data_IF_483471634751
#
_entry.id   IF_483471634751
#
_cell.length_a   1.000
_cell.length_b   1.000
_cell.length_c   1.000
_cell.angle_alpha   90.00
_cell.angle_beta   90.00
_cell.angle_gamma   90.00
#
_symmetry.space_group_name_H-M   'P 1'
#
loop_
_entity.id
_entity.type
_entity.pdbx_description
1 polymer ?
#
# COMPACT_ATOMS: atom_id res chain seq x y z
N UNK A 1 -6.63 -36.06 -5.88
CA UNK A 1 -6.52 -35.30 -4.67
C UNK A 1 -7.11 -34.28 -4.89
N UNK A 2 -8.24 -34.57 -3.59
CA UNK A 2 -9.19 -33.39 -2.97
C UNK A 2 -8.73 -32.15 -2.26
N UNK A 3 -8.25 -31.17 -3.10
CA UNK A 3 -7.33 -29.70 -2.42
C UNK A 3 -7.76 -28.66 -2.79
N UNK A 4 -7.99 -27.84 -1.87
CA UNK A 4 -8.11 -26.32 -1.84
C UNK A 4 -6.48 -25.70 -1.96
N UNK A 5 -6.68 -24.96 -3.30
CA UNK A 5 -5.54 -24.39 -3.70
C UNK A 5 -5.86 -22.60 -3.41
N UNK A 6 -4.80 -22.08 -2.96
CA UNK A 6 -5.10 -20.72 -2.40
C UNK A 6 -4.30 -20.03 -3.35
N UNK A 7 -4.57 -18.73 -4.24
CA UNK A 7 -3.86 -17.72 -5.39
C UNK A 7 -2.87 -17.53 -4.75
N UNK A 8 -2.10 -17.50 -5.20
CA UNK A 8 -0.58 -16.01 -4.77
C UNK A 8 -1.50 -14.77 -5.24
N UNK A 9 -1.71 -13.72 -4.22
CA UNK A 9 -2.10 -12.60 -4.67
C UNK A 9 -0.82 -11.72 -4.25
N UNK A 10 -0.64 -10.83 -4.26
CA UNK A 10 0.42 -9.55 -3.88
C UNK A 10 -0.24 -8.32 -4.29
N UNK A 11 -0.97 -7.37 -3.00
CA UNK A 11 -1.57 -6.46 -3.62
C UNK A 11 -2.02 -6.73 -4.59
N UNK A 12 -2.12 -5.65 -5.65
CA UNK A 12 -2.16 -5.21 -6.64
C UNK A 12 -2.21 -5.30 -8.11
N UNK A 13 -0.67 -6.59 -7.81
CA UNK A 13 -0.18 -6.77 -8.96
C UNK A 13 -1.52 -8.37 -9.34
N UNK A 14 -0.69 -8.65 -11.07
CA UNK A 14 -1.75 -9.41 -12.03
C UNK A 14 -1.34 -10.91 -11.05
N UNK A 15 -2.26 -12.09 -11.32
CA UNK A 15 -2.53 -13.19 -11.15
C UNK A 15 -1.00 -13.41 -11.62
N UNK A 16 -0.33 -15.14 -11.31
CA UNK A 16 0.81 -15.56 -11.95
C UNK A 16 0.96 -16.23 -11.20
N UNK A 17 0.40 -17.50 -10.79
CA UNK A 17 0.50 -18.70 -10.31
C UNK A 17 0.49 -19.87 -10.67
N UNK A 18 0.76 -21.36 -10.37
CA UNK A 18 0.96 -22.60 -10.79
C UNK A 18 0.57 -23.41 -10.20
N UNK A 19 -0.15 -24.53 -10.45
CA UNK A 19 -0.72 -25.65 -9.93
C UNK A 19 0.16 -26.84 -10.90
N UNK A 20 0.71 -27.74 -9.24
CA UNK A 20 1.21 -29.11 -10.09
C UNK A 20 0.20 -30.41 -10.05
N UNK A 21 -0.18 -31.31 -11.30
CA UNK A 21 -0.04 -32.01 -10.58
C UNK A 21 0.14 -33.51 -11.19
N UNK A 22 0.59 -34.86 -10.31
CA UNK A 22 0.75 -35.52 -11.32
C UNK A 22 0.20 -37.01 -11.32
N UNK A 23 0.93 -37.75 -12.28
CA UNK A 23 0.14 -38.78 -13.09
C UNK A 23 1.36 -39.92 -12.85
N UNK A 24 1.11 -41.06 -12.49
CA UNK A 24 1.12 -42.14 -12.06
C UNK A 24 1.24 -43.34 -12.74
N UNK A 25 1.82 -43.71 -13.82
CA UNK A 25 1.51 -44.94 -14.73
C UNK A 25 2.09 -46.20 -14.20
N UNK A 26 1.48 -47.20 -13.25
CA UNK A 26 1.89 -48.45 -12.66
C UNK A 26 1.92 -49.66 -14.03
N UNK A 27 1.51 -49.35 -15.02
CA UNK A 27 1.76 -50.01 -16.07
C UNK A 27 2.84 -50.63 -16.58
N UNK A 28 2.67 -51.98 -18.18
CA UNK A 28 4.51 -51.94 -18.19
C UNK A 28 4.49 -51.26 -19.50
N UNK A 29 3.08 -50.37 -20.30
CA UNK A 29 3.40 -49.87 -21.52
C UNK A 29 2.82 -48.49 -21.09
N UNK A 30 3.47 -47.35 -22.28
CA UNK A 30 2.95 -45.82 -22.19
C UNK A 30 1.72 -45.79 -22.24
N UNK A 31 1.44 -45.00 -21.05
CA UNK A 31 0.08 -44.21 -20.93
C UNK A 31 -0.13 -42.86 -21.51
N UNK A 32 -0.79 -42.69 -22.34
CA UNK A 32 -1.56 -41.47 -23.33
C UNK A 32 -2.39 -41.05 -22.88
N UNK A 33 -2.63 -39.55 -22.19
CA UNK A 33 -3.93 -39.07 -22.19
C UNK A 33 -4.23 -37.83 -22.60
N UNK A 34 -5.42 -37.26 -22.70
CA UNK A 34 -6.04 -36.10 -23.37
C UNK A 34 -6.54 -35.67 -22.09
N UNK A 35 -5.86 -34.49 -21.37
CA UNK A 35 -6.21 -33.30 -20.22
C UNK A 35 -7.17 -32.32 -20.68
N UNK A 36 -8.42 -32.71 -20.02
CA UNK A 36 -9.26 -31.39 -20.06
C UNK A 36 -9.49 -30.40 -18.59
N UNK A 37 -9.57 -29.65 -18.94
CA UNK A 37 -9.72 -28.88 -17.66
C UNK A 37 -11.18 -27.97 -17.18
N UNK A 38 -12.30 -28.22 -16.61
CA UNK A 38 -13.83 -27.79 -16.67
C UNK A 38 -13.38 -26.48 -15.58
N UNK A 39 -14.22 -24.96 -15.31
CA UNK A 39 -14.11 -24.39 -14.54
C UNK A 39 -15.35 -23.16 -14.94
N UNK A 40 -16.09 -22.46 -14.29
CA UNK A 40 -16.59 -21.63 -14.50
C UNK A 40 -15.91 -20.32 -14.53
N UNK A 41 -15.65 -19.67 -15.35
CA UNK A 41 -15.12 -18.41 -15.51
C UNK A 41 -15.57 -17.04 -15.06
N UNK A 42 -17.50 -17.05 -14.82
CA UNK A 42 -17.57 -16.32 -14.32
C UNK A 42 -17.56 -16.35 -12.21
N UNK A 43 -17.09 -17.46 -11.99
CA UNK A 43 -16.86 -17.28 -10.51
C UNK A 43 -15.33 -16.79 -10.01
N UNK A 44 -14.29 -16.73 -11.06
CA UNK A 44 -13.10 -16.49 -11.03
C UNK A 44 -12.36 -16.13 -12.45
N UNK A 45 -12.80 -14.54 -12.76
CA UNK A 45 -11.86 -14.90 -14.53
C UNK A 45 -10.41 -14.94 -14.56
N UNK A 46 -10.18 -16.13 -14.51
CA UNK A 46 -8.66 -16.62 -14.90
C UNK A 46 -8.56 -17.18 -16.29
N UNK A 47 -7.80 -17.33 -16.56
CA UNK A 47 -6.69 -18.66 -18.08
C UNK A 47 -6.24 -19.10 -17.53
N UNK A 48 -6.40 -20.30 -17.89
CA UNK A 48 -5.76 -21.78 -17.65
C UNK A 48 -4.54 -22.49 -18.63
N UNK A 49 -3.22 -22.50 -18.79
CA UNK A 49 -2.76 -22.78 -19.54
C UNK A 49 -2.04 -24.12 -19.60
N UNK A 50 -2.27 -25.28 -19.58
CA UNK A 50 -2.15 -26.89 -19.41
C UNK A 50 -1.83 -27.48 -20.80
N UNK A 51 -1.07 -28.44 -21.03
CA UNK A 51 -0.58 -29.65 -21.72
C UNK A 51 -2.04 -30.15 -22.12
N UNK A 52 -3.07 -30.22 -23.14
CA UNK A 52 -4.08 -30.97 -23.41
C UNK A 52 -3.53 -32.03 -23.84
N UNK A 53 -2.51 -33.26 -24.11
CA UNK A 53 -2.32 -34.30 -24.40
C UNK A 53 -1.10 -34.58 -23.81
N UNK A 54 -0.61 -35.84 -22.88
CA UNK A 54 0.38 -35.75 -22.04
C UNK A 54 0.72 -37.72 -22.28
N UNK A 55 1.68 -38.31 -22.16
CA UNK A 55 2.26 -39.29 -22.16
C UNK A 55 3.32 -39.62 -20.69
N UNK A 56 3.03 -40.59 -19.99
CA UNK A 56 3.40 -41.25 -18.93
C UNK A 56 4.32 -42.49 -19.46
N UNK A 57 5.83 -42.78 -19.45
CA UNK A 57 6.32 -44.34 -19.91
C UNK A 57 5.94 -45.06 -18.74
N UNK A 58 6.36 -46.48 -19.08
CA UNK A 58 5.81 -47.18 -18.59
C UNK A 58 6.41 -47.71 -17.23
N UNK A 59 5.73 -47.98 -16.55
CA UNK A 59 6.41 -47.62 -15.00
C UNK A 59 6.90 -46.70 -14.37
N UNK A 60 6.64 -45.76 -14.62
CA UNK A 60 6.74 -44.37 -14.16
C UNK A 60 5.94 -42.98 -13.63
N UNK A 61 6.34 -41.93 -13.34
CA UNK A 61 5.81 -40.99 -12.82
C UNK A 61 5.86 -39.64 -13.81
N UNK A 62 4.66 -39.17 -13.77
CA UNK A 62 5.33 -37.50 -14.51
C UNK A 62 4.54 -36.36 -13.78
N UNK A 63 5.35 -35.36 -13.24
CA UNK A 63 4.67 -34.17 -13.11
C UNK A 63 3.77 -32.83 -13.67
N UNK A 64 2.77 -32.81 -13.85
CA UNK A 64 2.41 -31.67 -15.09
C UNK A 64 2.05 -30.44 -14.60
N UNK A 65 2.38 -29.31 -15.05
CA UNK A 65 1.95 -27.73 -14.99
C UNK A 65 0.75 -27.12 -15.08
N UNK A 66 -0.55 -26.47 -14.02
CA UNK A 66 -1.37 -25.59 -14.96
C UNK A 66 -0.53 -24.33 -14.27
N UNK A 67 -0.62 -23.54 -15.72
CA UNK A 67 -0.37 -22.17 -14.91
C UNK A 67 -1.74 -20.91 -15.25
N UNK A 68 -1.85 -20.46 -14.29
CA UNK A 68 -2.83 -19.52 -14.05
C UNK A 68 -2.72 -18.24 -14.19
N UNK A 69 -3.39 -17.70 -14.78
CA UNK A 69 -3.09 -15.51 -14.86
C UNK A 69 -4.75 -15.37 -14.82
N UNK A 70 -4.32 -14.13 -15.21
CA UNK A 70 -5.20 -13.04 -15.44
C UNK A 70 -6.06 -12.76 -16.59
N UNK A 71 -7.18 -12.79 -16.76
CA UNK A 71 -7.79 -12.66 -17.96
C UNK A 71 -7.39 -10.92 -18.12
N UNK A 72 -6.92 -11.30 -19.60
CA UNK A 72 -6.40 -9.56 -19.92
C UNK A 72 -7.39 -8.53 -20.39
N UNK A 73 -7.66 -7.69 -19.53
CA UNK A 73 -8.76 -6.64 -19.54
C UNK A 73 -9.64 -6.66 -18.83
N UNK A 74 -9.50 -7.62 -18.05
CA UNK A 74 -10.51 -7.69 -17.19
C UNK A 74 -10.38 -7.36 -15.90
N UNK A 75 -11.60 -6.30 -15.17
CA UNK A 75 -11.25 -5.88 -13.49
C UNK A 75 -11.36 -6.91 -12.96
N UNK A 76 -10.55 -7.84 -12.07
CA UNK A 76 -10.96 -8.61 -11.29
C UNK A 76 -10.83 -8.57 -10.06
N UNK A 77 -12.23 -7.91 -9.06
CA UNK A 77 -12.21 -7.68 -7.54
C UNK A 77 -11.65 -8.51 -6.55
N UNK A 78 -10.62 -9.69 -7.09
CA UNK A 78 -9.90 -10.77 -6.31
C UNK A 78 -10.75 -10.80 -4.38
N UNK A 79 -11.90 -10.76 -4.49
CA UNK A 79 -13.08 -10.76 -3.19
C UNK A 79 -12.48 -11.92 -2.51
N UNK A 80 -12.28 -11.90 -1.46
CA UNK A 80 -11.45 -13.21 -0.15
C UNK A 80 -13.07 -14.32 -0.10
N UNK A 81 -13.66 -14.32 -0.39
CA UNK A 81 -15.30 -14.78 -0.81
C UNK A 81 -15.47 -15.86 -1.64
N UNK A 82 -14.74 -15.25 -3.01
CA UNK A 82 -14.37 -16.08 -4.19
C UNK A 82 -13.86 -17.12 -4.14
N UNK A 83 -14.44 -18.29 -4.46
CA UNK A 83 -13.82 -19.87 -5.46
C UNK A 83 -14.36 -20.64 -6.33
N UNK A 84 -13.72 -21.38 -6.71
CA UNK A 84 -14.31 -21.81 -8.15
C UNK A 84 -13.73 -23.23 -8.29
N UNK A 85 -14.60 -24.04 -8.74
CA UNK A 85 -14.24 -25.67 -8.73
C UNK A 85 -13.73 -25.75 -10.21
N UNK A 86 -12.55 -26.24 -10.01
CA UNK A 86 -11.86 -26.85 -11.14
C UNK A 86 -11.50 -28.59 -11.62
N UNK A 87 -12.69 -28.78 -12.44
CA UNK A 87 -13.08 -30.39 -13.08
C UNK A 87 -12.00 -30.60 -13.99
N UNK A 88 -10.46 -31.35 -13.32
CA UNK A 88 -9.85 -31.78 -14.30
C UNK A 88 -10.13 -32.89 -14.89
N UNK A 89 -10.33 -33.82 -15.89
CA UNK A 89 -10.40 -34.82 -16.45
C UNK A 89 -9.19 -35.27 -17.46
N UNK A 90 -8.74 -36.45 -16.54
CA UNK A 90 -7.72 -37.18 -17.62
C UNK A 90 -8.46 -38.41 -18.69
N UNK A 91 -8.49 -38.44 -20.36
CA UNK A 91 -9.07 -39.26 -20.55
C UNK A 91 -8.14 -40.31 -21.29
N UNK A 92 -7.66 -41.78 -21.00
CA UNK A 92 -7.06 -42.56 -21.91
C UNK A 92 -7.27 -43.06 -23.30
N UNK A 93 -5.89 -42.73 -24.01
CA UNK A 93 -6.36 -42.86 -25.29
C UNK A 93 -5.47 -43.81 -26.10
N UNK A 94 -5.83 -45.03 -26.92
CA UNK A 94 -5.83 -45.63 -27.18
C UNK A 94 -6.29 -46.09 -28.77
N UNK A 95 -5.20 -45.46 -30.05
CA UNK A 95 -5.86 -45.59 -31.62
C UNK A 95 -6.84 -44.82 -31.35
N UNK A 96 -6.82 -43.26 -31.26
CA UNK A 96 -7.90 -42.35 -31.55
C UNK A 96 -8.95 -42.90 -31.00
N UNK A 97 -9.13 -43.73 -29.85
CA UNK A 97 -10.26 -44.20 -29.01
C UNK A 97 -10.23 -43.62 -27.37
N UNK A 98 -11.27 -43.19 -26.77
CA UNK A 98 -11.23 -43.26 -25.16
C UNK A 98 -11.55 -44.68 -24.98
N UNK A 99 -10.41 -44.95 -23.87
CA UNK A 99 -10.15 -45.98 -23.03
C UNK A 99 -11.30 -46.14 -21.37
N UNK A 100 -10.75 -45.07 -21.45
CA UNK A 100 -10.87 -44.65 -19.88
C UNK A 100 -10.29 -43.60 -19.37
N UNK A 101 -11.61 -42.95 -18.26
CA UNK A 101 -11.45 -41.48 -17.85
C UNK A 101 -11.53 -41.63 -16.10
N UNK A 102 -10.68 -40.19 -15.76
CA UNK A 102 -10.74 -40.04 -14.66
C UNK A 102 -10.70 -38.76 -14.46
N UNK A 103 -11.31 -38.38 -12.99
CA UNK A 103 -11.90 -37.06 -12.99
C UNK A 103 -11.50 -36.95 -11.83
N UNK A 104 -10.78 -35.94 -11.44
CA UNK A 104 -10.48 -35.10 -9.82
C UNK A 104 -11.20 -33.45 -10.17
N UNK A 105 -11.88 -33.13 -8.81
CA UNK A 105 -12.17 -31.80 -8.57
C UNK A 105 -11.12 -31.02 -7.47
N UNK A 106 -10.67 -30.00 -8.12
CA UNK A 106 -10.13 -28.95 -6.86
C UNK A 106 -10.80 -28.00 -6.41
N UNK A 107 -11.20 -27.32 -5.74
CA UNK A 107 -10.81 -26.00 -5.37
C UNK A 107 -10.12 -25.16 -5.36
N UNK A 108 -10.00 -24.26 -6.14
CA UNK A 108 -9.53 -22.87 -6.27
C UNK A 108 -9.73 -21.12 -5.25
N UNK A 109 -9.54 -20.82 -4.41
CA UNK A 109 -9.78 -19.70 -3.54
C UNK A 109 -8.83 -18.94 -3.79
N UNK A 110 -9.78 -17.39 -3.31
CA UNK A 110 -8.87 -16.21 -3.38
C UNK A 110 -8.37 -16.19 -2.25
N UNK A 111 -7.10 -16.11 -1.80
CA UNK A 111 -7.05 -15.75 -0.39
C UNK A 111 -6.94 -13.96 0.15
N UNK A 112 -7.62 -13.68 1.53
CA UNK A 112 -7.53 -12.68 2.19
C UNK A 112 -5.85 -11.85 2.54
N UNK A 113 -5.97 -10.71 1.60
CA UNK A 113 -4.91 -9.94 1.56
C UNK A 113 -5.31 -8.63 2.10
N UNK A 114 -4.36 -8.60 3.53
CA UNK A 114 -5.10 -7.54 4.08
C UNK A 114 -3.79 -6.29 4.61
N UNK A 115 -3.76 -5.14 3.59
CA UNK A 115 -2.60 -4.30 3.50
C UNK A 115 -3.31 -2.74 3.91
N UNK A 116 -3.40 -2.36 5.03
CA UNK A 116 -3.43 -1.05 5.63
C UNK A 116 -2.07 -0.15 5.19
N UNK A 117 -2.69 1.17 4.62
CA UNK A 117 -1.62 2.40 4.67
C UNK A 117 -2.13 3.31 5.50
N UNK A 118 -1.38 4.02 6.03
CA UNK A 118 -1.28 5.45 6.73
C UNK A 118 -0.61 6.64 6.34
N UNK A 119 -0.84 7.47 5.90
CA UNK A 119 -0.87 9.07 5.58
C UNK A 119 -0.92 10.09 6.05
N UNK A 120 0.11 11.25 6.67
CA UNK A 120 -0.60 12.42 6.73
C UNK A 120 -0.66 13.14 5.69
N UNK A 121 -1.94 14.31 6.12
CA UNK A 121 -1.88 15.41 5.29
C UNK A 121 -0.88 16.39 5.58
N UNK A 122 0.16 16.94 4.85
CA UNK A 122 1.11 17.87 5.46
C UNK A 122 0.38 19.17 5.33
N UNK A 123 0.11 19.81 6.39
CA UNK A 123 -0.26 21.76 6.23
C UNK A 123 0.90 21.94 6.70
N UNK A 124 1.07 23.14 6.31
CA UNK A 124 2.47 23.82 6.80
C UNK A 124 2.02 24.84 7.66
N UNK A 125 0.97 24.44 8.58
CA UNK A 125 0.71 25.46 9.62
C UNK A 125 1.89 25.05 10.90
N UNK A 126 2.50 26.31 11.49
CA UNK A 126 3.21 26.70 12.59
C UNK A 126 2.30 26.51 14.06
N UNK A 127 2.69 25.65 14.92
CA UNK A 127 2.19 25.66 15.73
C UNK A 127 2.89 26.37 16.90
N UNK A 128 2.41 27.36 17.75
CA UNK A 128 2.44 27.88 18.89
C UNK A 128 2.57 27.58 20.15
N UNK A 129 3.46 28.00 20.91
CA UNK A 129 3.46 27.12 22.19
C UNK A 129 2.30 27.72 22.75
N UNK A 130 1.62 27.26 23.65
CA UNK A 130 0.20 27.21 24.17
C UNK A 130 -0.85 26.81 23.03
N UNK A 131 -0.85 26.21 22.00
CA UNK A 131 -2.11 26.84 20.98
C UNK A 131 -1.89 25.28 20.81
N UNK A 132 -3.04 24.68 19.39
CA UNK A 132 -3.12 23.99 19.14
C UNK A 132 -3.59 24.10 17.43
N UNK A 133 -2.93 23.07 16.64
CA UNK A 133 -3.35 22.97 15.32
C UNK A 133 -4.02 21.31 14.81
N UNK A 134 -4.42 20.90 13.84
CA UNK A 134 -5.60 19.84 13.45
C UNK A 134 -4.71 19.54 12.37
N UNK A 135 -4.31 18.48 12.12
CA UNK A 135 -3.77 17.59 11.05
C UNK A 135 -4.96 16.64 10.76
N UNK A 136 -5.33 16.20 9.19
CA UNK A 136 -5.93 15.11 8.85
C UNK A 136 -4.61 14.01 8.36
N UNK A 137 -5.46 12.73 8.98
CA UNK A 137 -4.74 11.54 8.54
C UNK A 137 -5.57 10.67 7.64
N UNK A 138 -4.62 9.84 6.76
CA UNK A 138 -5.52 9.35 5.26
C UNK A 138 -5.33 8.07 6.27
N UNK A 139 -6.36 6.90 6.14
CA UNK A 139 -6.50 5.58 6.51
C UNK A 139 -6.72 5.10 5.35
N UNK A 140 -5.92 3.89 4.17
CA UNK A 140 -6.72 3.45 3.01
C UNK A 140 -6.35 1.90 3.50
N UNK A 141 -7.37 1.06 2.72
CA UNK A 141 -7.41 -0.50 3.15
C UNK A 141 -7.22 -0.73 1.32
N UNK A 142 -5.60 -1.34 0.98
CA UNK A 142 -5.09 -1.85 -0.03
C UNK A 142 -5.62 -3.61 -0.28
N UNK A 143 -5.66 -3.88 0.58
CA UNK A 143 -5.92 -5.48 0.32
C UNK A 143 -7.28 -5.34 0.16
N UNK A 144 -7.71 -6.91 -0.66
CA UNK A 144 -8.81 -7.21 -1.31
C UNK A 144 -9.91 -7.58 -0.38
N UNK A 145 -9.93 -7.39 0.70
CA UNK A 145 -11.13 -7.54 1.67
C UNK A 145 -11.13 -6.48 2.98
N UNK A 146 -12.28 -6.80 4.04
CA UNK A 146 -12.60 -6.01 5.25
C UNK A 146 -11.06 -6.14 6.11
N UNK A 147 -10.82 -4.93 6.89
CA UNK A 147 -9.41 -4.95 7.63
C UNK A 147 -10.28 -3.96 8.74
N UNK A 148 -9.65 -4.12 9.99
CA UNK A 148 -10.18 -3.22 11.13
C UNK A 148 -9.27 -2.77 12.02
N UNK A 149 -8.97 -1.36 12.08
CA UNK A 149 -7.77 -0.59 12.74
C UNK A 149 -8.17 -1.22 13.85
N UNK A 150 -7.11 -1.48 14.93
CA UNK A 150 -6.47 -1.82 16.19
C UNK A 150 -5.24 -1.01 16.45
N UNK A 151 -5.43 -0.32 17.73
CA UNK A 151 -4.03 0.06 18.25
C UNK A 151 -3.82 1.16 18.11
N UNK A 152 -4.43 2.24 17.81
CA UNK A 152 -4.10 3.60 17.02
C UNK A 152 -3.26 3.98 18.19
N UNK A 153 -2.11 4.29 17.93
CA UNK A 153 -0.96 4.64 18.68
C UNK A 153 -0.34 6.07 18.36
N UNK A 154 0.54 7.00 19.05
CA UNK A 154 1.08 8.32 18.79
C UNK A 154 2.32 8.16 19.96
N UNK A 155 3.36 8.87 18.99
CA UNK A 155 4.81 9.19 19.84
C UNK A 155 5.41 10.40 19.13
N UNK A 156 5.74 10.89 19.94
CA UNK A 156 6.38 12.75 19.83
C UNK A 156 7.97 12.56 20.37
N UNK A 157 8.96 12.70 19.26
CA UNK A 157 10.14 13.13 19.59
C UNK A 157 10.33 14.21 19.33
N UNK A 158 11.42 14.78 20.67
CA UNK A 158 12.20 15.63 20.72
C UNK A 158 10.78 17.14 21.60
N UNK A 159 9.47 16.86 21.80
CA UNK A 159 8.82 17.64 22.41
C UNK A 159 8.21 17.10 23.60
N UNK A 160 8.61 16.99 24.66
CA UNK A 160 7.90 16.35 25.70
C UNK A 160 6.74 16.58 26.40
N UNK A 161 6.42 18.04 25.96
CA UNK A 161 5.30 18.65 26.14
C UNK A 161 4.35 18.82 25.05
N UNK A 162 4.52 17.90 24.22
CA UNK A 162 3.36 17.79 22.84
C UNK A 162 2.13 17.19 23.41
N UNK A 163 1.18 16.88 23.12
CA UNK A 163 0.32 15.90 23.02
C UNK A 163 -0.78 15.75 21.71
N UNK A 164 -1.01 15.11 21.99
CA UNK A 164 -1.93 14.32 20.25
C UNK A 164 -3.20 13.27 21.04
N UNK A 165 -4.24 14.02 20.38
CA UNK A 165 -5.56 13.78 20.77
C UNK A 165 -6.57 13.53 19.08
N UNK A 166 -7.28 13.07 19.10
CA UNK A 166 -8.05 12.12 18.23
C UNK A 166 -8.13 10.94 17.76
N UNK A 167 -6.80 10.45 18.61
CA UNK A 167 -6.79 8.98 17.81
C UNK A 167 -7.45 7.76 18.55
N UNK A 168 -8.66 8.00 18.96
CA UNK A 168 -9.35 7.13 19.68
C UNK A 168 -10.85 7.11 18.47
N UNK A 169 -11.03 7.98 17.70
CA UNK A 169 -12.10 7.98 16.33
C UNK A 169 -11.33 7.06 15.41
N UNK A 170 -10.29 6.11 15.23
CA UNK A 170 -9.53 5.61 14.34
C UNK A 170 -9.80 4.18 14.99
N UNK A 171 -10.23 4.25 16.36
CA UNK A 171 -10.45 2.37 16.97
C UNK A 171 -11.13 1.99 16.56
N UNK A 172 -10.67 0.10 16.21
CA UNK A 172 -12.22 -0.39 15.76
C UNK A 172 -13.05 -0.17 14.86
N UNK A 173 -12.79 0.81 13.86
CA UNK A 173 -13.11 1.13 12.66
C UNK A 173 -13.05 -0.53 11.46
N UNK A 174 -14.30 -0.67 11.08
CA UNK A 174 -13.68 -1.21 9.87
C UNK A 174 -13.68 -0.20 8.50
N UNK A 175 -12.44 -0.54 7.70
CA UNK A 175 -12.77 -0.41 6.44
C UNK A 175 -12.78 -1.42 5.40
N UNK A 176 -13.71 -1.03 4.43
CA UNK A 176 -13.89 -1.83 3.30
C UNK A 176 -12.40 -2.17 2.24
N UNK A 177 -12.68 -3.28 1.64
CA UNK A 177 -11.41 -3.24 0.29
C UNK A 177 -11.31 -1.78 -0.37
N UNK A 178 -10.38 -0.95 -0.99
CA UNK A 178 -9.86 -0.12 -1.47
C UNK A 178 -10.81 1.46 -1.26
N UNK A 179 -10.59 1.25 0.07
CA UNK A 179 -11.43 2.40 0.82
C UNK A 179 -10.46 3.47 1.72
N UNK A 180 -10.97 4.36 1.64
CA UNK A 180 -9.78 5.48 2.61
C UNK A 180 -11.13 6.33 3.21
N UNK A 181 -10.34 6.06 4.20
CA UNK A 181 -11.14 7.11 5.64
C UNK A 181 -10.25 8.59 6.55
N UNK A 182 -10.70 9.47 6.20
CA UNK A 182 -9.99 10.85 6.95
C UNK A 182 -10.21 10.87 8.38
N UNK A 183 -8.85 11.29 9.26
CA UNK A 183 -8.99 11.26 10.58
C UNK A 183 -8.76 12.70 10.86
N UNK A 184 -9.43 13.13 11.84
CA UNK A 184 -8.70 14.80 11.92
C UNK A 184 -8.06 14.35 13.79
N UNK A 185 -6.90 14.73 13.87
CA UNK A 185 -6.23 14.70 14.76
C UNK A 185 -5.78 16.39 15.76
N UNK A 186 -5.94 16.57 16.97
CA UNK A 186 -5.43 17.58 17.72
C UNK A 186 -3.82 17.62 17.86
N UNK A 187 -2.94 17.98 17.84
CA UNK A 187 -1.62 18.22 18.06
C UNK A 187 -1.57 19.48 19.05
N UNK A 188 -1.26 19.56 20.51
CA UNK A 188 -1.41 20.56 21.01
C UNK A 188 -0.09 20.67 21.58
N UNK A 189 0.55 22.01 21.55
CA UNK A 189 1.95 22.23 22.30
C UNK A 189 1.81 23.20 23.63
N UNK A 190 2.12 23.01 24.76
CA UNK A 190 1.94 23.87 26.05
C UNK A 190 2.77 24.83 25.78
N UNK A 191 2.51 25.62 26.90
CA UNK A 191 3.00 27.11 26.78
C UNK A 191 4.26 26.91 26.96
N UNK A 192 4.91 25.71 27.62
CA UNK A 192 6.32 25.83 28.09
C UNK A 192 6.87 25.05 27.26
N UNK A 193 6.51 24.59 26.11
CA UNK A 193 7.02 23.83 25.26
C UNK A 193 8.38 25.07 24.49
N UNK A 194 9.70 24.56 24.53
CA UNK A 194 10.41 24.99 23.92
C UNK A 194 10.31 25.11 22.16
N UNK A 195 11.27 26.36 21.93
CA UNK A 195 10.93 26.57 20.22
C UNK A 195 12.01 25.10 19.79
N UNK A 196 11.50 24.06 18.89
CA UNK A 196 11.92 22.86 18.46
C UNK A 196 11.13 21.94 17.21
N UNK A 197 11.89 21.92 16.04
CA UNK A 197 11.45 20.76 15.33
C UNK A 197 10.46 19.56 16.42
N UNK A 198 9.54 19.26 16.23
CA UNK A 198 9.36 17.74 16.36
C UNK A 198 8.61 16.93 15.71
N UNK A 199 9.07 15.76 15.97
CA UNK A 199 8.62 14.42 14.52
C UNK A 199 8.15 13.63 15.31
N UNK A 200 6.90 13.42 14.80
CA UNK A 200 5.66 13.18 15.05
C UNK A 200 5.60 11.24 14.44
N UNK A 201 4.99 10.60 14.88
CA UNK A 201 4.67 9.33 14.58
C UNK A 201 3.32 9.03 14.49
N UNK A 202 2.24 8.79 13.69
CA UNK A 202 1.26 7.42 14.05
C UNK A 202 1.13 6.73 13.64
N UNK A 203 0.60 5.24 14.43
CA UNK A 203 1.01 4.22 14.17
C UNK A 203 -0.44 3.84 14.30
N UNK A 204 -0.68 2.40 13.65
CA UNK A 204 -2.17 1.60 13.49
C UNK A 204 -1.68 0.63 13.17
N UNK A 205 -2.84 -0.60 14.06
CA UNK A 205 -2.34 -2.40 13.80
C UNK A 205 -3.16 -2.62 12.64
N UNK A 206 -3.57 -3.50 11.69
CA UNK A 206 -3.90 -3.99 10.90
C UNK A 206 -4.43 -5.37 12.09
N UNK A 207 -6.02 -5.62 12.08
CA UNK A 207 -6.77 -6.49 12.92
C UNK A 207 -6.20 -8.17 12.19
N UNK A 208 -6.58 -7.87 10.63
CA UNK A 208 -6.05 -9.31 9.66
C UNK A 208 -5.17 -10.21 9.54
N UNK A 209 -3.82 -8.90 9.47
CA UNK A 209 -2.68 -9.67 9.88
C UNK A 209 -1.78 -9.11 11.29
N UNK A 210 -1.86 -8.41 11.70
CA UNK A 210 -1.27 -7.82 12.50
C UNK A 210 -0.48 -6.62 12.54
N UNK A 211 -0.35 -6.52 11.15
CA UNK A 211 1.02 -6.09 10.69
C UNK A 211 0.93 -4.49 11.56
N UNK A 212 1.54 -3.36 11.77
CA UNK A 212 1.63 -2.41 12.28
C UNK A 212 2.40 -1.89 11.04
N UNK A 213 1.45 -0.34 10.81
CA UNK A 213 2.26 0.54 10.00
C UNK A 213 1.81 1.97 10.53
N UNK A 214 2.86 2.82 10.02
CA UNK A 214 2.87 4.15 10.73
C UNK A 214 3.26 5.29 9.66
N UNK A 215 2.87 6.61 10.08
CA UNK A 215 3.47 7.86 8.93
C UNK A 215 4.24 8.35 10.10
N UNK A 216 5.08 9.23 9.21
CA UNK A 216 5.81 10.27 10.38
C UNK A 216 6.12 11.83 9.96
N UNK A 217 6.01 12.52 10.04
CA UNK A 217 5.90 13.76 9.88
C UNK A 217 6.32 14.82 10.53
N UNK A 218 6.76 15.85 9.91
CA UNK A 218 6.92 16.87 11.39
C UNK A 218 6.20 18.39 11.82
N UNK A 219 6.63 18.79 13.07
CA UNK A 219 5.77 19.97 13.57
C UNK A 219 7.18 21.03 13.74
N UNK A 220 6.94 22.27 13.65
CA UNK A 220 7.46 23.37 13.84
C UNK A 220 7.49 23.95 15.01
N UNK A 221 7.40 23.86 16.15
CA UNK A 221 7.22 24.65 17.59
C UNK A 221 7.81 25.88 17.38
N UNK A 222 6.76 26.96 17.64
CA UNK A 222 7.31 28.14 17.99
C UNK A 222 7.39 29.10 19.20
N UNK A 223 7.64 30.07 19.49
CA UNK A 223 7.09 30.17 20.97
C UNK A 223 6.51 31.72 20.35
N UNK A 224 5.03 31.67 21.38
CA UNK A 224 4.74 32.48 20.99
C UNK A 224 5.14 33.74 22.00
N UNK A 225 5.41 34.42 21.36
CA UNK A 225 6.24 35.79 22.21
C UNK A 225 4.76 36.46 21.46
N UNK A 226 4.27 36.68 22.67
CA UNK A 226 2.80 37.87 22.50
C UNK A 226 3.89 39.39 23.31
N UNK A 227 4.05 39.94 22.13
CA UNK A 227 4.07 41.40 22.26
C UNK A 227 4.74 42.05 23.45
N UNK A 228 6.22 41.66 23.66
CA UNK A 228 6.84 42.46 24.75
C UNK A 228 7.42 43.80 23.86
N UNK A 229 6.40 44.52 23.79
CA UNK A 229 5.78 46.04 23.17
C UNK A 229 6.11 47.11 24.11
N UNK A 230 6.13 46.47 26.02
CA UNK A 230 6.07 47.44 26.84
C UNK A 230 8.13 47.84 26.70
N UNK A 231 8.35 48.17 25.26
CA UNK A 231 9.00 49.02 25.44
C UNK A 231 9.23 50.68 26.17
N UNK A 232 8.89 50.36 27.14
CA UNK A 232 8.71 52.26 28.07
C UNK A 232 9.78 52.92 26.85
N UNK A 233 9.01 53.91 26.48
CA UNK A 233 10.01 54.67 25.29
C UNK A 233 10.03 55.94 26.49
N UNK A 234 11.96 55.97 27.79
CA UNK A 234 11.95 57.45 28.11
C UNK A 234 11.36 58.56 27.29
N UNK A 235 10.79 59.45 27.73
CA UNK A 235 10.85 60.93 26.99
C UNK A 235 12.03 61.63 27.29
N UNK A 236 12.23 62.01 26.40
CA UNK A 236 13.01 62.80 26.01
C UNK A 236 13.06 63.93 25.47
N UNK A 237 12.61 65.06 25.64
CA UNK A 237 12.34 65.74 24.57
C UNK A 237 13.52 66.52 24.53
N UNK A 238 13.93 66.12 23.14
CA UNK A 238 15.01 68.05 22.58
C UNK A 238 14.69 68.09 21.30
N UNK A 239 14.33 68.55 19.94
CA UNK A 239 14.62 69.08 19.11
C UNK A 239 15.87 69.31 18.95
N UNK A 240 16.62 68.50 18.03
CA UNK A 240 17.40 69.30 17.07
C UNK A 240 16.79 68.84 15.60
N UNK A 241 17.07 69.66 14.31
CA UNK A 241 16.60 69.60 13.19
C UNK A 241 18.16 69.24 13.24
N UNK A 242 17.85 68.41 11.84
CA UNK A 242 19.20 67.98 10.35
C UNK A 242 18.31 67.03 9.12
N UNK A 243 18.32 67.28 8.04
CA UNK A 243 17.54 66.96 7.13
C UNK A 243 18.81 65.95 6.42
N UNK A 244 18.57 65.25 5.74
CA UNK A 244 19.43 64.04 4.82
C UNK A 244 20.05 63.09 4.95
N UNK A 245 19.03 61.81 5.16
CA UNK A 245 19.68 60.70 5.14
C UNK A 245 18.94 59.73 3.85
N UNK A 246 18.98 59.46 2.87
CA UNK A 246 18.07 58.86 2.05
C UNK A 246 18.33 57.47 2.64
N UNK A 247 17.10 56.30 2.73
CA UNK A 247 17.81 55.28 3.02
C UNK A 247 17.13 54.70 1.75
N UNK A 248 18.33 53.61 1.28
CA UNK A 248 18.21 53.04 0.04
C UNK A 248 17.74 51.43 0.66
N UNK A 249 16.59 51.11 0.78
CA UNK A 249 16.20 49.75 0.03
C UNK A 249 16.67 48.88 -0.61
N UNK A 250 17.43 47.92 -0.08
CA UNK A 250 18.03 46.87 -1.35
C UNK A 250 17.59 45.99 -0.98
N UNK A 251 16.31 45.56 -1.49
CA UNK A 251 15.61 44.29 -1.55
C UNK A 251 16.58 43.41 -2.67
N UNK A 252 17.56 42.44 -1.99
CA UNK A 252 17.75 41.35 -2.40
C UNK A 252 16.88 40.24 -3.01
N UNK A 253 15.81 40.07 -3.93
CA UNK A 253 15.30 38.68 -3.89
C UNK A 253 16.17 37.94 -4.62
N UNK A 254 16.83 36.79 -4.39
CA UNK A 254 17.45 35.44 -4.43
C UNK A 254 16.68 34.85 -5.22
N UNK A 255 16.64 35.19 -6.73
CA UNK A 255 16.10 34.33 -8.01
C UNK A 255 16.95 33.05 -7.88
N UNK A 256 16.55 32.04 -7.44
CA UNK A 256 16.89 30.43 -7.94
C UNK A 256 17.23 30.42 -9.51
N UNK A 257 18.60 30.20 -9.96
CA UNK A 257 17.96 30.24 -11.42
C UNK A 257 18.11 29.45 -12.44
N UNK A 258 17.33 29.79 -13.01
CA UNK A 258 16.53 28.67 -14.32
C UNK A 258 17.75 27.13 -14.60
N UNK A 259 19.25 27.58 -14.46
CA UNK A 259 19.74 26.17 -14.22
C UNK A 259 19.40 24.55 -13.53
N UNK A 260 18.86 25.56 -12.21
CA UNK A 260 18.44 24.24 -11.70
C UNK A 260 17.29 23.12 -11.85
N UNK A 261 16.89 24.16 -12.59
CA UNK A 261 15.22 22.78 -13.21
C UNK A 261 15.39 21.95 -14.62
N UNK A 262 16.85 22.38 -14.98
CA UNK A 262 17.14 21.70 -16.29
C UNK A 262 17.67 20.65 -15.86
N UNK A 263 18.85 20.25 -14.85
CA UNK A 263 19.50 19.18 -14.50
C UNK A 263 18.63 18.29 -13.88
N UNK A 264 17.33 18.83 -13.18
CA UNK A 264 16.63 17.34 -12.12
C UNK A 264 15.97 16.71 -13.80
N UNK A 265 15.34 17.73 -14.49
CA UNK A 265 14.65 16.90 -15.83
C UNK A 265 15.45 16.09 -16.33
N UNK A 266 16.51 16.26 -16.68
CA UNK A 266 18.28 15.13 -17.94
C UNK A 266 18.44 14.45 -16.57
N UNK A 267 18.44 14.35 -15.20
CA UNK A 267 18.49 13.17 -14.20
C UNK A 267 17.41 12.12 -14.52
N UNK A 268 16.07 12.22 -14.77
CA UNK A 268 14.77 11.96 -14.82
C UNK A 268 14.90 11.61 -15.51
N UNK A 269 15.14 12.05 -17.16
CA UNK A 269 15.27 10.96 -18.47
C UNK A 269 16.05 10.05 -18.73
N UNK A 270 17.11 10.43 -18.17
CA UNK A 270 18.66 9.16 -18.11
C UNK A 270 18.34 7.64 -17.26
N UNK A 271 17.42 7.99 -16.19
CA UNK A 271 16.88 6.76 -15.17
C UNK A 271 16.11 5.94 -16.17
N UNK A 272 15.07 6.54 -17.47
CA UNK A 272 14.19 5.83 -17.69
C UNK A 272 15.02 4.70 -19.26
N UNK A 273 16.19 5.25 -19.73
CA UNK A 273 16.70 4.47 -20.60
C UNK A 273 17.60 3.26 -20.29
N UNK A 274 18.03 3.07 -19.05
CA UNK A 274 18.82 2.01 -18.35
C UNK A 274 18.24 0.97 -18.33
N UNK A 275 16.83 0.86 -18.54
CA UNK A 275 15.97 -0.21 -17.86
C UNK A 275 15.18 -0.79 -19.40
N UNK A 276 15.57 -0.52 -20.67
CA UNK A 276 15.07 -0.98 -21.90
C UNK A 276 16.48 -1.50 -22.72
N UNK A 277 17.45 -2.66 -21.99
CA UNK A 277 17.79 -3.29 -22.71
C UNK A 277 18.54 -4.72 -22.40
#
# INVERSE_FOLDING_TARGET
>A
MDGVYELELSGQEDIMDSVEFFVANERMVDLNLEISIEWDESDIPIELEYDESISVAASDNQTFTIEISDVTGYAFERSPTQSMTLLLSAQEVALEQAIATQEIDAELVVPSVFELAIESQSKDEILYAGSSVEYTIMVTNNGNGKDVIKMPESSVKSCPSVTIEGLDAMKDIELVNSSTKEYDIRITASSSQPERMCEITISIKSAGNGQIVSTIFQVEVVSNSANDDDRVIPNNDQPSDDPDTQLTETNTLNFLGLYDIILIVFFAMSFRWHKRC
#
